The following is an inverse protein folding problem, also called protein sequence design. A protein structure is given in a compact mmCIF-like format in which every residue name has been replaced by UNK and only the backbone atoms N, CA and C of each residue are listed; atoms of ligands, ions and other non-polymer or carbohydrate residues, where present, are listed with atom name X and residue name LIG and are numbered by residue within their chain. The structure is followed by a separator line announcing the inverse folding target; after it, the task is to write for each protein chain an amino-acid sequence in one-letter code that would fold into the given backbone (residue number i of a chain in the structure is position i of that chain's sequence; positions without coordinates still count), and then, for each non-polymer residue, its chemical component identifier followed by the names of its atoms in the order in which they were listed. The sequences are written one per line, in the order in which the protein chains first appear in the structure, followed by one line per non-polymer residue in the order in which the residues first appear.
data_IF_690795018603
#
_entry.id   IF_690795018603
#
_cell.length_a   1.000
_cell.length_b   1.000
_cell.length_c   1.000
_cell.angle_alpha   90.00
_cell.angle_beta   90.00
_cell.angle_gamma   90.00
#
_symmetry.space_group_name_H-M   'P 1'
#
loop_
_entity.id
_entity.type
_entity.pdbx_description
1 polymer ?
#
# COMPACT_ATOMS: atom_id res chain seq x y z
N UNK A 1 -20.53 -30.12 -1.90
CA UNK A 1 -19.81 -29.18 -0.84
C UNK A 1 -18.55 -28.35 -2.05
N UNK A 2 -18.30 -27.31 -1.01
CA UNK A 2 -18.00 -26.13 -1.66
C UNK A 2 -16.22 -26.79 -1.83
N UNK A 3 -15.74 -26.03 -2.75
CA UNK A 3 -14.00 -26.18 -3.02
C UNK A 3 -13.74 -24.91 -2.54
N UNK A 4 -12.65 -24.93 -1.73
CA UNK A 4 -11.83 -23.87 -1.51
C UNK A 4 -10.12 -23.93 -2.15
N UNK A 5 -9.96 -22.51 -3.16
CA UNK A 5 -9.31 -22.48 -3.44
C UNK A 5 -8.06 -21.77 -3.12
N UNK A 6 -6.49 -21.70 -3.31
CA UNK A 6 -5.62 -21.28 -1.94
C UNK A 6 -3.94 -21.23 -3.19
N UNK A 7 -3.46 -20.17 -2.50
CA UNK A 7 -2.26 -20.30 -3.14
C UNK A 7 -1.16 -20.22 -1.73
N UNK A 8 -0.36 -21.71 -1.98
CA UNK A 8 0.55 -21.39 -0.83
C UNK A 8 1.60 -20.93 -1.11
N UNK A 9 2.63 -20.60 -0.11
CA UNK A 9 4.19 -20.90 -0.54
C UNK A 9 4.54 -21.50 0.07
N UNK A 10 5.33 -22.05 -1.68
CA UNK A 10 6.02 -23.28 -1.89
C UNK A 10 7.23 -23.47 -1.36
N UNK A 11 7.89 -22.14 -1.56
CA UNK A 11 8.97 -21.71 -1.86
C UNK A 11 9.55 -20.10 -1.39
N UNK A 12 10.76 -19.47 -1.28
CA UNK A 12 11.10 -18.41 -0.47
C UNK A 12 11.70 -17.70 -1.71
N UNK A 13 11.03 -16.73 -2.32
CA UNK A 13 11.20 -15.96 -3.56
C UNK A 13 12.91 -15.41 -3.52
N UNK A 14 13.52 -15.82 -4.69
CA UNK A 14 14.71 -14.85 -4.94
C UNK A 14 14.65 -14.15 -6.07
N UNK A 15 14.55 -12.85 -5.56
CA UNK A 15 14.44 -11.81 -6.49
C UNK A 15 13.03 -11.27 -6.48
N UNK A 16 12.70 -10.96 -7.88
CA UNK A 16 11.14 -11.11 -8.03
C UNK A 16 10.49 -12.54 -8.16
N UNK A 17 9.03 -11.98 -7.51
CA UNK A 17 8.17 -13.22 -6.95
C UNK A 17 7.86 -13.84 -8.70
N UNK A 18 8.08 -15.06 -8.84
CA UNK A 18 7.38 -16.20 -9.87
C UNK A 18 6.31 -17.18 -9.59
N UNK A 19 5.55 -17.62 -10.07
CA UNK A 19 4.33 -18.39 -10.18
C UNK A 19 4.79 -19.78 -9.44
N UNK A 20 6.03 -20.25 -9.89
CA UNK A 20 6.60 -21.65 -9.17
C UNK A 20 6.80 -21.13 -8.07
N UNK A 21 6.68 -19.68 -7.20
CA UNK A 21 7.50 -20.00 -5.69
C UNK A 21 5.89 -20.21 -5.34
N UNK A 22 4.73 -20.49 -6.08
CA UNK A 22 3.51 -20.61 -5.27
C UNK A 22 3.08 -21.90 -5.27
N UNK A 23 2.15 -22.71 -5.06
CA UNK A 23 1.50 -24.13 -5.28
C UNK A 23 -0.38 -23.63 -5.34
N UNK A 24 -0.60 -23.50 -6.31
CA UNK A 24 -1.85 -23.73 -6.40
C UNK A 24 -2.65 -25.01 -5.50
N UNK A 25 -3.81 -24.64 -4.73
CA UNK A 25 -4.44 -26.13 -4.00
C UNK A 25 -5.96 -25.69 -4.36
N UNK A 26 -6.48 -27.08 -4.23
CA UNK A 26 -8.11 -26.62 -3.95
C UNK A 26 -8.13 -28.16 -3.10
N UNK A 27 -9.14 -27.80 -2.13
CA UNK A 27 -9.31 -28.75 -1.41
C UNK A 27 -10.61 -28.44 -0.72
N UNK A 28 -11.49 -29.40 -0.40
CA UNK A 28 -12.65 -29.42 0.06
C UNK A 28 -12.85 -28.44 1.23
N UNK A 29 -13.76 -27.27 1.25
CA UNK A 29 -14.13 -26.26 2.55
C UNK A 29 -14.62 -27.29 3.28
N UNK A 30 -13.11 -27.25 4.45
CA UNK A 30 -14.08 -27.83 5.61
C UNK A 30 -14.88 -27.07 6.57
N UNK A 31 -15.72 -27.14 7.42
CA UNK A 31 -16.18 -26.65 8.34
C UNK A 31 -16.23 -27.01 9.91
N UNK A 32 -15.07 -26.59 10.20
CA UNK A 32 -14.93 -26.76 11.85
C UNK A 32 -16.24 -25.65 12.84
N UNK A 33 -16.54 -26.19 13.71
CA UNK A 33 -17.36 -25.02 14.01
C UNK A 33 -16.61 -23.66 14.79
N UNK A 34 -17.08 -22.85 14.13
CA UNK A 34 -16.31 -21.56 14.33
C UNK A 34 -16.18 -20.90 15.60
N UNK A 35 -14.40 -21.16 16.13
CA UNK A 35 -14.88 -20.86 17.88
C UNK A 35 -15.02 -19.27 17.99
N UNK A 36 -15.44 -18.70 19.07
CA UNK A 36 -15.86 -17.87 19.92
C UNK A 36 -14.65 -16.54 19.21
N UNK A 37 -15.27 -15.29 18.32
CA UNK A 37 -14.56 -14.21 17.44
C UNK A 37 -14.19 -14.72 16.53
N UNK A 38 -15.00 -16.05 15.77
CA UNK A 38 -13.87 -16.29 14.48
C UNK A 38 -15.27 -15.98 13.43
N UNK A 39 -14.70 -15.39 11.85
CA UNK A 39 -15.69 -15.48 11.25
C UNK A 39 -15.45 -16.47 9.91
N UNK A 40 -16.06 -16.70 9.27
CA UNK A 40 -16.31 -17.34 7.80
C UNK A 40 -16.21 -16.65 6.72
N UNK A 41 -15.62 -15.97 5.98
CA UNK A 41 -14.94 -15.00 4.71
C UNK A 41 -15.33 -15.70 3.29
N UNK A 42 -16.17 -15.26 2.46
CA UNK A 42 -15.69 -15.39 0.90
C UNK A 42 -14.92 -14.40 0.56
N UNK A 43 -13.68 -14.26 0.36
CA UNK A 43 -13.03 -13.30 -0.65
C UNK A 43 -13.42 -13.29 -1.92
N UNK A 44 -13.72 -11.27 -2.52
CA UNK A 44 -14.14 -11.40 -3.88
C UNK A 44 -13.28 -9.89 -4.27
N UNK A 45 -12.38 -9.83 -3.27
CA UNK A 45 -11.03 -8.69 -3.76
C UNK A 45 -9.90 -8.89 -3.08
N UNK A 46 -9.10 -9.03 -3.90
CA UNK A 46 -7.34 -9.09 -3.17
C UNK A 46 -6.52 -8.15 -3.42
N UNK A 47 -5.83 -7.42 -2.84
CA UNK A 47 -4.61 -6.14 -2.69
C UNK A 47 -3.64 -6.70 -2.79
N UNK A 48 -3.04 -6.15 -4.54
CA UNK A 48 -1.63 -6.78 -4.81
C UNK A 48 -0.49 -5.74 -3.77
N UNK A 49 -0.21 -5.87 -2.85
CA UNK A 49 0.41 -4.77 -2.05
C UNK A 49 2.04 -5.10 -1.98
N UNK A 50 3.06 -4.23 -2.48
CA UNK A 50 4.39 -4.76 -2.43
C UNK A 50 5.29 -5.26 -1.25
N UNK A 51 4.56 -4.70 -0.05
CA UNK A 51 4.58 -5.29 1.61
C UNK A 51 5.27 -6.40 1.91
N UNK A 52 3.91 -7.19 0.93
CA UNK A 52 4.07 -8.83 0.83
C UNK A 52 5.02 -9.66 0.56
N UNK A 53 5.85 -9.19 -0.35
CA UNK A 53 7.13 -9.83 -0.72
C UNK A 53 8.17 -9.89 0.43
N UNK A 54 8.10 -9.20 0.98
CA UNK A 54 9.12 -9.16 2.36
C UNK A 54 8.76 -10.12 3.54
N UNK A 55 7.07 -10.27 3.74
CA UNK A 55 6.65 -11.50 4.56
C UNK A 55 6.99 -12.51 3.80
N UNK A 56 7.44 -12.79 2.37
CA UNK A 56 7.76 -14.02 1.92
C UNK A 56 9.39 -14.67 2.61
N UNK A 57 9.96 -13.62 3.24
CA UNK A 57 11.10 -13.94 3.37
C UNK A 57 10.95 -14.92 4.60
N UNK A 58 12.73 -15.60 4.68
CA UNK A 58 12.63 -16.44 6.18
C UNK A 58 12.68 -15.63 7.29
N UNK A 59 12.23 -15.73 7.89
CA UNK A 59 12.15 -15.33 9.94
C UNK A 59 13.35 -14.60 10.15
N UNK A 60 13.32 -13.58 10.53
CA UNK A 60 14.45 -12.38 10.72
C UNK A 60 14.14 -12.24 12.14
N UNK A 61 15.19 -11.32 12.33
CA UNK A 61 15.05 -10.00 13.82
C UNK A 61 14.56 -8.95 13.32
N UNK A 62 13.61 -8.87 11.96
CA UNK A 62 12.75 -8.05 11.56
C UNK A 62 11.42 -7.62 12.80
N UNK A 63 10.77 -6.66 12.55
CA UNK A 63 9.50 -6.48 13.12
C UNK A 63 8.26 -6.81 12.48
N UNK A 64 8.19 -7.07 10.99
CA UNK A 64 6.87 -7.63 10.06
C UNK A 64 6.93 -9.21 10.64
N UNK A 65 5.37 -9.79 9.63
CA UNK A 65 5.71 -11.24 9.61
C UNK A 65 6.63 -12.19 8.80
N UNK A 66 6.65 -13.18 9.25
CA UNK A 66 7.29 -13.91 8.13
C UNK A 66 5.69 -14.84 7.64
N UNK A 67 5.65 -15.44 6.29
CA UNK A 67 4.83 -16.61 6.33
C UNK A 67 5.45 -17.41 6.35
N UNK A 68 4.79 -18.64 6.47
CA UNK A 68 5.47 -20.27 7.21
C UNK A 68 5.20 -21.00 5.14
N UNK A 69 6.34 -21.28 4.80
CA UNK A 69 6.76 -22.55 3.85
C UNK A 69 5.19 -23.24 3.96
N UNK A 70 4.88 -24.01 3.03
CA UNK A 70 3.51 -24.78 2.86
C UNK A 70 2.18 -23.96 3.62
N UNK A 71 1.85 -23.00 3.89
CA UNK A 71 0.86 -21.88 4.65
C UNK A 71 0.14 -20.91 3.40
N UNK A 72 -0.74 -20.84 3.01
CA UNK A 72 -1.50 -20.02 2.59
C UNK A 72 -1.14 -18.52 2.55
N UNK A 73 -0.84 -17.29 1.56
CA UNK A 73 0.14 -16.37 1.61
C UNK A 73 -1.00 -15.31 2.34
N UNK A 74 -0.37 -14.64 2.94
CA UNK A 74 -1.21 -13.44 3.69
C UNK A 74 -1.35 -12.20 2.38
N UNK A 75 -2.32 -11.79 2.69
CA UNK A 75 -2.97 -10.84 1.71
C UNK A 75 -3.57 -9.76 2.59
N UNK A 76 -4.41 -8.52 1.98
CA UNK A 76 -4.98 -7.95 2.43
C UNK A 76 -6.00 -7.98 1.45
N UNK A 77 -7.13 -8.41 2.07
CA UNK A 77 -8.80 -9.28 1.26
C UNK A 77 -9.84 -8.13 2.00
N UNK A 78 -10.91 -8.29 0.60
CA UNK A 78 -12.32 -7.80 0.95
C UNK A 78 -13.12 -9.34 0.51
N UNK A 79 -14.28 -8.72 1.47
CA UNK A 79 -15.00 -10.58 1.18
C UNK A 79 -16.35 -10.12 2.08
N UNK A 80 -17.50 -11.10 1.71
CA UNK A 80 -18.77 -11.39 2.56
C UNK A 80 -18.55 -12.59 3.45
N UNK A 81 -19.11 -11.74 4.74
CA UNK A 81 -18.92 -12.64 5.79
C UNK A 81 -20.31 -14.08 5.54
N UNK A 82 -20.12 -15.02 5.79
CA UNK A 82 -20.97 -16.35 5.39
C UNK A 82 -20.97 -16.95 7.12
N UNK A 83 -20.67 -16.94 7.74
CA UNK A 83 -20.32 -17.21 9.21
C UNK A 83 -19.92 -16.84 10.29
N UNK A 84 -20.70 -16.47 10.95
CA UNK A 84 -19.83 -15.43 12.56
C UNK A 84 -20.75 -15.76 14.21
N UNK A 85 -19.49 -15.86 14.71
CA UNK A 85 -19.23 -15.98 16.05
C UNK A 85 -19.10 -14.23 16.71
N UNK A 86 -18.73 -13.37 15.96
CA UNK A 86 -18.51 -12.12 16.38
C UNK A 86 -19.65 -11.17 16.08
N UNK A 87 -20.29 -10.81 16.90
CA UNK A 87 -21.82 -9.56 16.19
C UNK A 87 -21.56 -8.57 15.91
N UNK A 88 -19.88 -8.32 16.16
CA UNK A 88 -19.56 -7.02 15.05
C UNK A 88 -19.49 -6.89 13.96
N UNK A 89 -19.32 -8.50 13.43
CA UNK A 89 -19.68 -8.84 11.91
C UNK A 89 -20.59 -9.94 11.66
N UNK A 90 -21.95 -9.72 11.92
CA UNK A 90 -22.90 -10.69 10.82
C UNK A 90 -23.00 -10.86 9.65
N UNK A 91 -23.30 -12.26 9.94
CA UNK A 91 -23.47 -13.15 8.47
C UNK A 91 -24.06 -11.63 7.05
N UNK A 92 -23.21 -11.86 6.33
CA UNK A 92 -23.88 -11.17 5.31
C UNK A 92 -22.99 -9.67 5.10
N UNK A 93 -22.62 -8.99 6.19
CA UNK A 93 -21.49 -7.71 6.39
C UNK A 93 -20.50 -8.62 5.17
N UNK A 94 -20.00 -7.20 4.53
CA UNK A 94 -19.02 -6.49 3.85
C UNK A 94 -17.54 -6.37 5.13
N UNK A 95 -17.01 -6.53 4.78
CA UNK A 95 -15.42 -6.86 5.27
C UNK A 95 -14.13 -6.32 4.53
N UNK A 96 -12.99 -5.90 4.71
CA UNK A 96 -12.00 -5.80 4.62
C UNK A 96 -10.85 -6.06 5.67
N UNK A 97 -9.99 -7.01 5.29
CA UNK A 97 -8.85 -7.57 6.47
C UNK A 97 -7.84 -7.90 6.09
N UNK A 98 -7.25 -8.23 7.40
CA UNK A 98 -5.48 -9.56 6.62
C UNK A 98 -6.14 -10.58 6.39
N UNK A 99 -6.26 -11.68 5.67
CA UNK A 99 -6.62 -12.78 5.35
C UNK A 99 -5.62 -13.21 4.12
N UNK A 100 -5.81 -14.66 3.13
CA UNK A 100 -4.93 -15.37 2.53
C UNK A 100 -5.32 -15.00 1.20
N UNK A 101 -4.35 -15.20 0.41
CA UNK A 101 -4.74 -15.75 -1.11
C UNK A 101 -5.37 -17.05 -1.29
N UNK A 102 -7.28 -16.83 -0.78
CA UNK A 102 -7.78 -18.04 -0.53
C UNK A 102 -9.19 -17.56 -0.66
N UNK A 103 -10.00 -18.36 -1.74
CA UNK A 103 -11.28 -17.91 -1.68
C UNK A 103 -12.60 -18.09 -0.36
N UNK A 104 -12.02 -18.86 0.91
CA UNK A 104 -12.92 -18.90 1.84
C UNK A 104 -12.02 -18.86 3.04
N UNK A 105 -12.16 -17.92 3.49
CA UNK A 105 -10.98 -17.17 5.18
C UNK A 105 -11.11 -17.58 6.24
N UNK A 106 -10.84 -18.15 7.33
CA UNK A 106 -11.52 -18.13 8.52
C UNK A 106 -11.04 -17.64 9.59
N UNK A 107 -11.16 -15.87 9.46
CA UNK A 107 -10.06 -15.69 10.64
C UNK A 107 -10.64 -14.77 11.86
N UNK A 108 -10.01 -15.09 12.89
CA UNK A 108 -9.48 -14.59 14.26
C UNK A 108 -10.32 -13.06 14.28
N UNK A 109 -11.38 -12.81 14.26
CA UNK A 109 -11.57 -10.78 14.16
C UNK A 109 -10.91 -10.14 15.45
N UNK A 110 -10.72 -11.20 16.62
CA UNK A 110 -10.34 -10.47 17.69
C UNK A 110 -8.82 -10.41 18.00
N UNK A 111 -7.77 -10.69 16.80
CA UNK A 111 -6.72 -10.70 16.76
C UNK A 111 -6.06 -10.12 14.78
N UNK A 112 -6.44 -10.60 14.35
CA UNK A 112 -6.29 -9.86 13.12
C UNK A 112 -7.17 -8.57 12.83
N UNK A 113 -7.12 -7.49 12.27
CA UNK A 113 -7.80 -6.55 11.66
C UNK A 113 -8.91 -6.79 11.03
N UNK A 114 -10.17 -6.45 11.13
CA UNK A 114 -11.28 -7.09 10.04
C UNK A 114 -11.86 -5.53 10.47
N UNK A 115 -12.50 -4.85 9.28
CA UNK A 115 -13.15 -3.66 9.46
C UNK A 115 -14.28 -4.06 8.57
N UNK A 116 -15.40 -3.44 9.19
CA UNK A 116 -16.87 -3.21 8.31
C UNK A 116 -16.67 -2.45 6.71
N UNK A 117 -17.04 -2.94 5.89
CA UNK A 117 -17.32 -1.80 4.79
C UNK A 117 -18.70 -1.35 5.20
N UNK A 118 -18.64 0.06 5.01
CA UNK A 118 -19.69 1.06 5.07
C UNK A 118 -20.77 0.68 3.94
N UNK A 119 -22.43 1.07 4.72
CA UNK A 119 -23.11 0.78 3.64
C UNK A 119 -23.18 1.84 2.84
N UNK A 120 -23.36 1.21 1.12
CA UNK A 120 -23.45 1.85 0.03
C UNK A 120 -21.96 1.79 -0.84
N UNK A 121 -20.77 1.55 0.03
CA UNK A 121 -19.49 1.46 -0.64
C UNK A 121 -19.33 -0.31 -1.00
N UNK A 122 -18.82 -0.52 -2.43
CA UNK A 122 -18.52 -1.76 -2.94
C UNK A 122 -16.86 -2.18 -2.24
N UNK A 123 -16.81 -3.37 -2.80
CA UNK A 123 -15.44 -3.54 -2.26
C UNK A 123 -14.11 -2.99 -2.79
N UNK A 124 -14.46 -2.84 -4.50
CA UNK A 124 -13.44 -1.93 -4.63
C UNK A 124 -12.99 -0.68 -4.05
N UNK A 125 -13.85 0.31 -3.94
CA UNK A 125 -14.25 1.34 -3.11
C UNK A 125 -13.93 1.26 -1.62
N UNK A 126 -13.97 0.20 -1.12
CA UNK A 126 -13.57 -0.05 0.27
C UNK A 126 -11.64 -0.25 0.50
N UNK A 127 -11.66 -0.80 -1.14
CA UNK A 127 -9.86 -1.46 -1.07
C UNK A 127 -8.89 -0.23 -1.55
N UNK A 128 -9.63 0.21 -2.22
CA UNK A 128 -9.06 1.69 -3.33
C UNK A 128 -8.79 2.74 -2.31
N UNK A 129 -9.77 3.35 -2.57
CA UNK A 129 -9.62 4.96 -2.10
C UNK A 129 -9.67 5.18 -0.91
N UNK A 130 -10.47 4.38 0.00
CA UNK A 130 -10.79 4.08 1.13
C UNK A 130 -10.00 2.80 2.00
N UNK A 131 -8.84 2.38 1.41
CA UNK A 131 -8.23 0.76 1.34
C UNK A 131 -6.91 1.68 2.40
N UNK A 132 -5.98 0.81 3.12
CA UNK A 132 -4.84 0.60 3.36
C UNK A 132 -4.16 1.25 3.05
N UNK A 133 -3.42 1.37 1.31
CA UNK A 133 -2.88 2.13 0.65
C UNK A 133 -2.88 3.96 0.90
N UNK A 134 -4.43 4.41 0.81
CA UNK A 134 -5.12 5.51 0.64
C UNK A 134 -4.36 5.96 2.21
N UNK A 135 -5.45 5.33 3.33
CA UNK A 135 -5.57 5.60 4.81
C UNK A 135 -3.88 5.33 5.27
N UNK A 136 -2.75 5.08 4.76
CA UNK A 136 -1.75 5.13 5.03
C UNK A 136 -0.72 6.42 4.37
N UNK A 137 -1.09 6.52 3.15
CA UNK A 137 -0.90 7.85 2.50
C UNK A 137 -1.43 9.44 3.38
N UNK A 138 -2.13 9.03 4.29
CA UNK A 138 -3.38 10.06 4.63
C UNK A 138 -2.33 10.01 6.10
N UNK A 139 -2.38 8.90 6.71
CA UNK A 139 -1.27 9.66 8.53
C UNK A 139 0.10 9.33 7.69
N UNK A 140 0.65 8.93 7.04
CA UNK A 140 2.13 9.05 6.71
C UNK A 140 2.11 10.92 5.81
N UNK A 141 1.25 11.34 5.97
CA UNK A 141 1.66 12.80 5.53
C UNK A 141 1.10 13.60 6.75
N UNK A 142 0.16 13.60 7.17
CA UNK A 142 -0.84 14.73 8.63
C UNK A 142 -0.29 14.01 9.64
N UNK A 143 0.21 12.68 10.13
CA UNK A 143 0.13 12.76 11.32
C UNK A 143 2.09 12.70 11.59
N UNK A 144 2.62 11.92 10.46
CA UNK A 144 4.68 11.56 10.02
C UNK A 144 4.71 12.99 9.81
N UNK A 145 4.40 13.34 8.33
CA UNK A 145 5.23 14.48 7.74
C UNK A 145 4.88 15.68 8.30
N UNK A 146 3.66 15.88 8.37
CA UNK A 146 3.11 17.07 8.76
C UNK A 146 3.20 18.23 8.77
N UNK A 147 3.57 18.27 6.90
CA UNK A 147 3.44 19.46 5.76
C UNK A 147 2.94 20.97 6.44
N UNK A 148 3.38 21.44 6.01
CA UNK A 148 3.03 23.22 6.39
C UNK A 148 2.78 24.20 4.42
N UNK A 149 1.64 24.84 4.93
CA UNK A 149 0.97 25.41 3.65
C UNK A 149 2.41 26.41 3.06
N UNK A 150 3.18 26.08 1.66
CA UNK A 150 4.31 27.05 1.35
C UNK A 150 5.56 25.79 1.17
N UNK A 151 5.43 24.69 2.15
CA UNK A 151 6.47 23.85 1.85
C UNK A 151 6.61 22.95 1.11
N UNK A 152 7.78 22.93 0.42
CA UNK A 152 8.10 21.81 -0.75
C UNK A 152 8.11 20.26 -0.04
N UNK A 153 6.83 19.08 -0.61
CA UNK A 153 6.57 18.04 -0.38
C UNK A 153 6.95 16.74 -1.83
N UNK A 154 8.21 16.39 -1.42
CA UNK A 154 8.71 15.35 -2.67
C UNK A 154 8.10 14.29 -2.06
N UNK A 155 7.73 13.76 -3.68
CA UNK A 155 7.46 12.15 -3.02
C UNK A 155 7.41 11.10 -3.91
N UNK A 156 8.09 10.16 -3.75
CA UNK A 156 8.68 8.91 -4.07
C UNK A 156 7.64 7.87 -4.51
N UNK A 157 7.78 7.09 -5.75
CA UNK A 157 6.87 6.40 -6.56
C UNK A 157 5.21 7.09 -6.49
N UNK A 158 5.61 8.42 -6.79
CA UNK A 158 4.64 9.24 -6.81
C UNK A 158 3.01 8.72 -7.95
N UNK A 159 3.22 7.97 -8.77
CA UNK A 159 2.03 7.41 -9.76
C UNK A 159 1.98 5.77 -9.05
N UNK A 160 2.02 5.69 -7.71
CA UNK A 160 1.56 4.35 -7.44
C UNK A 160 0.50 4.56 -6.08
N UNK A 161 -0.09 4.02 -5.59
CA UNK A 161 -1.44 4.04 -5.24
C UNK A 161 -0.85 4.60 -3.83
N UNK A 162 -0.45 4.53 -2.83
CA UNK A 162 0.25 5.37 -1.75
C UNK A 162 0.59 6.47 -2.45
N UNK A 163 1.92 6.51 -3.11
CA UNK A 163 2.35 8.26 -3.37
C UNK A 163 1.39 9.05 -4.28
N UNK A 164 0.78 8.38 -5.00
CA UNK A 164 -0.68 9.11 -5.53
C UNK A 164 -1.17 9.74 -4.83
N UNK A 165 -1.86 9.54 -3.98
CA UNK A 165 -2.70 9.69 -2.51
C UNK A 165 -2.06 11.01 -1.90
N UNK A 166 -0.90 10.54 -1.25
CA UNK A 166 -0.42 11.14 -0.46
C UNK A 166 0.36 12.61 -1.02
N UNK A 167 0.68 12.95 -2.54
CA UNK A 167 1.30 13.82 -3.00
C UNK A 167 -0.25 15.17 -3.27
N UNK A 168 -0.87 14.23 -3.80
CA UNK A 168 -2.62 14.98 -3.42
C UNK A 168 -2.73 15.39 -1.93
N UNK A 169 -2.71 14.66 -1.02
CA UNK A 169 -3.19 15.30 0.08
C UNK A 169 -2.02 16.46 0.32
N UNK A 170 -0.89 16.49 0.21
CA UNK A 170 0.20 17.40 0.13
C UNK A 170 -0.02 18.73 -0.36
N UNK A 171 -0.74 18.73 -1.54
CA UNK A 171 -1.56 19.62 -2.23
C UNK A 171 -2.76 20.16 -1.91
N UNK A 172 -3.52 19.02 -1.39
CA UNK A 172 -4.72 19.75 -0.08
C UNK A 172 -4.25 20.55 0.82
N UNK A 173 -3.44 20.34 1.45
CA UNK A 173 -2.22 20.95 2.75
C UNK A 173 -1.53 22.15 2.24
N UNK A 174 -1.66 22.91 0.80
CA UNK A 174 -1.27 23.45 0.70
C UNK A 174 0.34 23.97 0.25
N UNK A 175 0.88 23.02 0.15
CA UNK A 175 2.17 22.56 -0.25
C UNK A 175 2.36 22.52 -2.13
N UNK A 176 3.94 23.21 -1.98
CA UNK A 176 4.47 23.06 -3.37
C UNK A 176 5.16 21.28 -3.70
N UNK A 177 4.32 20.28 -4.50
CA UNK A 177 4.47 19.13 -4.22
C UNK A 177 4.63 19.01 -5.55
N UNK A 178 6.05 17.79 -5.73
CA UNK A 178 7.16 17.33 -6.85
C UNK A 178 7.24 15.78 -6.78
N UNK A 179 6.71 14.92 -7.50
CA UNK A 179 6.52 13.71 -7.40
C UNK A 179 7.63 12.83 -8.18
N UNK A 180 7.98 12.07 -7.66
CA UNK A 180 9.11 10.92 -8.36
C UNK A 180 8.46 9.76 -9.04
N UNK A 181 8.63 9.71 -10.42
CA UNK A 181 8.25 8.47 -10.74
C UNK A 181 8.89 8.25 -12.26
N UNK A 182 8.26 6.81 -12.39
CA UNK A 182 9.52 5.76 -13.53
C UNK A 182 8.72 6.47 -14.98
N UNK A 183 9.42 7.16 -16.15
CA UNK A 183 9.06 7.51 -17.28
C UNK A 183 7.75 8.75 -17.61
N UNK A 184 7.77 9.30 -18.55
CA UNK A 184 7.66 10.46 -19.43
C UNK A 184 6.07 10.66 -19.32
N UNK A 185 5.47 9.03 -19.30
CA UNK A 185 3.80 9.16 -19.39
C UNK A 185 3.68 8.84 -18.08
N UNK A 186 3.96 8.75 -17.10
CA UNK A 186 3.80 8.78 -15.29
C UNK A 186 4.04 9.85 -14.92
N UNK A 187 4.99 10.62 -15.74
CA UNK A 187 5.41 12.00 -15.07
C UNK A 187 4.42 12.96 -15.61
N UNK A 188 3.80 13.13 -16.69
CA UNK A 188 2.91 13.46 -17.55
C UNK A 188 1.49 13.41 -16.46
N UNK A 189 0.93 12.57 -16.37
CA UNK A 189 0.47 11.68 -15.60
C UNK A 189 0.06 12.94 -14.48
N UNK A 190 1.41 12.52 -13.34
CA UNK A 190 1.10 13.61 -12.34
C UNK A 190 1.01 15.12 -12.52
N UNK A 191 1.75 15.39 -13.35
CA UNK A 191 1.01 17.11 -13.58
C UNK A 191 -0.08 17.13 -14.38
N UNK A 192 -0.56 16.62 -15.37
CA UNK A 192 -1.95 16.82 -15.90
C UNK A 192 -2.84 16.74 -15.34
N UNK A 193 -2.94 15.13 -14.23
CA UNK A 193 -4.44 14.59 -13.98
C UNK A 193 -4.35 14.99 -12.64
N UNK A 194 -2.86 14.75 -11.72
CA UNK A 194 -3.31 15.14 -10.47
C UNK A 194 -2.73 16.81 -10.19
N UNK A 195 -2.30 17.19 -11.50
CA UNK A 195 -2.04 18.65 -11.32
C UNK A 195 -1.00 18.55 -9.99
N UNK A 196 0.04 18.00 -10.14
CA UNK A 196 1.19 18.41 -9.03
C UNK A 196 2.18 19.53 -9.64
N UNK A 197 2.73 20.11 -9.11
CA UNK A 197 3.91 21.61 -9.51
C UNK A 197 4.76 20.74 -10.35
N UNK A 198 5.27 19.85 -10.37
CA UNK A 198 6.47 19.31 -11.06
C UNK A 198 6.66 17.48 -10.68
N UNK A 199 7.11 17.33 -12.27
CA UNK A 199 7.27 15.63 -12.05
C UNK A 199 8.94 15.84 -12.19
N UNK A 200 9.12 14.49 -11.68
CA UNK A 200 10.85 13.79 -11.98
C UNK A 200 10.91 12.42 -12.28
N UNK A 201 11.39 11.81 -13.91
CA UNK A 201 11.79 10.81 -14.25
C UNK A 201 13.13 10.59 -13.55
N UNK A 202 13.02 9.54 -12.59
CA UNK A 202 14.37 8.83 -12.06
C UNK A 202 14.95 8.35 -12.73
N UNK A 203 14.33 7.95 -13.98
CA UNK A 203 14.96 7.13 -14.97
C UNK A 203 16.39 7.93 -15.87
N UNK A 204 15.83 9.26 -15.92
CA UNK A 204 16.63 10.09 -16.47
C UNK A 204 17.86 10.60 -16.49
N UNK A 205 18.50 9.71 -14.83
CA UNK A 205 19.75 10.07 -14.28
C UNK A 205 19.89 11.15 -13.56
N UNK A 206 20.46 11.07 -12.91
CA UNK A 206 21.14 12.33 -12.06
C UNK A 206 20.19 12.97 -11.16
N UNK A 207 19.56 11.77 -10.61
CA UNK A 207 18.37 12.35 -9.36
C UNK A 207 18.89 13.32 -8.46
N UNK A 208 19.77 13.63 -8.06
CA UNK A 208 20.10 14.73 -6.69
C UNK A 208 20.23 15.90 -7.66
N UNK A 209 20.87 16.26 -8.82
CA UNK A 209 20.55 17.17 -9.68
C UNK A 209 19.37 17.83 -10.18
N UNK A 210 18.06 16.91 -10.73
CA UNK A 210 16.96 16.86 -10.95
C UNK A 210 16.09 17.27 -9.97
N UNK A 211 16.53 16.76 -8.54
CA UNK A 211 15.63 17.24 -7.26
C UNK A 211 15.98 18.99 -6.76
N UNK A 212 17.63 18.82 -7.29
CA UNK A 212 17.74 19.84 -6.65
C UNK A 212 17.35 21.02 -7.77
N UNK A 213 17.22 21.17 -9.10
CA UNK A 213 16.91 21.80 -9.86
C UNK A 213 15.06 22.34 -9.63
N UNK A 214 14.47 20.73 -9.55
CA UNK A 214 13.06 20.95 -9.95
C UNK A 214 12.42 21.19 -8.36
N UNK A 215 13.38 21.20 -7.34
CA UNK A 215 13.12 21.82 -5.97
C UNK A 215 14.09 23.42 -5.50
N UNK A 216 13.78 24.02 -5.87
CA UNK A 216 15.28 25.04 -5.70
C UNK A 216 14.63 25.77 -4.28
N UNK A 217 14.06 25.22 -3.84
CA UNK A 217 13.90 26.18 -2.27
C UNK A 217 14.45 24.86 -1.59
N UNK A 218 14.89 23.67 -1.70
CA UNK A 218 15.05 22.65 -0.90
C UNK A 218 13.87 21.42 -0.96
N UNK A 219 14.47 20.50 -0.28
CA UNK A 219 12.69 19.64 0.30
C UNK A 219 12.02 19.86 1.73
N UNK A 220 11.34 20.17 2.12
CA UNK A 220 11.09 20.07 3.51
C UNK A 220 10.50 18.63 3.97
N UNK A 221 9.76 18.35 3.57
CA UNK A 221 8.75 16.81 3.58
C UNK A 221 9.14 15.86 2.41
N UNK A 222 10.11 14.44 2.65
CA UNK A 222 10.05 13.98 2.17
C UNK A 222 8.95 12.36 2.31
N UNK A 223 8.31 12.39 1.16
CA UNK A 223 7.69 10.73 1.63
C UNK A 223 8.15 9.87 1.02
N UNK A 224 8.40 8.84 1.44
CA UNK A 224 9.86 7.98 0.50
C UNK A 224 8.32 6.68 0.84
N UNK A 225 8.57 6.03 -0.35
CA UNK A 225 8.07 4.77 -0.82
C UNK A 225 9.21 3.82 -1.48
N UNK A 226 9.90 4.01 -1.94
CA UNK A 226 10.91 3.27 -2.43
C UNK A 226 12.22 2.93 -1.79
N UNK A 227 12.81 3.77 -1.22
CA UNK A 227 14.34 4.04 -0.44
C UNK A 227 15.62 4.06 -0.96
N UNK A 228 16.25 3.22 -1.31
CA UNK A 228 18.16 3.32 -2.06
C UNK A 228 18.37 4.76 -2.47
N UNK A 229 18.54 5.22 -3.69
CA UNK A 229 19.23 5.92 -4.51
C UNK A 229 18.52 7.19 -4.39
N UNK A 230 16.81 6.71 -4.75
CA UNK A 230 15.91 8.02 -3.97
C UNK A 230 15.86 8.62 -3.14
N UNK A 231 16.14 8.06 -1.96
CA UNK A 231 16.39 8.38 -0.41
C UNK A 231 17.47 8.85 -0.08
N UNK A 232 18.65 8.69 -1.15
CA UNK A 232 19.86 9.16 -1.12
C UNK A 232 19.88 10.37 -1.89
N UNK A 233 19.24 10.41 -2.51
CA UNK A 233 19.57 11.79 -3.38
C UNK A 233 18.34 12.93 -3.07
N UNK A 234 17.09 12.91 -1.94
CA UNK A 234 16.16 13.05 -1.33
C UNK A 234 17.13 13.90 0.00
N UNK A 235 17.89 13.19 0.88
CA UNK A 235 18.65 13.08 1.72
C UNK A 235 19.70 14.54 1.28
N UNK A 236 20.42 14.48 0.33
CA UNK A 236 21.15 15.53 -0.83
C UNK A 236 20.68 17.04 -0.71
N UNK A 237 19.20 17.13 -0.56
CA UNK A 237 17.97 17.84 -1.23
C UNK A 237 17.44 18.54 0.02
N UNK A 238 17.29 17.67 1.09
CA UNK A 238 16.83 18.05 2.82
C UNK A 238 16.99 19.30 3.22
N UNK A 239 16.31 20.17 3.38
CA UNK A 239 16.24 20.94 4.42
C UNK A 239 16.61 20.95 5.10
N UNK A 240 17.13 22.31 6.20
CA UNK A 240 17.24 22.18 8.15
C UNK A 240 15.32 22.31 8.77
N UNK A 241 15.48 21.16 9.70
CA UNK A 241 14.09 20.99 10.24
C UNK A 241 13.33 19.88 9.12
N UNK A 242 13.79 19.31 8.07
CA UNK A 242 12.99 18.14 7.06
C UNK A 242 12.88 17.17 7.89
N UNK A 243 11.90 16.85 7.30
CA UNK A 243 11.17 15.68 7.66
C UNK A 243 10.60 14.72 6.47
N UNK A 244 11.15 13.18 6.65
CA UNK A 244 11.41 12.47 6.12
C UNK A 244 10.45 11.09 6.47
N UNK A 245 9.37 10.93 5.49
CA UNK A 245 8.11 9.81 5.91
C UNK A 245 8.90 8.42 5.41
N UNK A 246 8.97 7.63 6.19
CA UNK A 246 9.25 5.84 5.81
C UNK A 246 7.89 5.00 5.73
N UNK A 247 7.55 4.97 4.61
CA UNK A 247 6.50 4.26 4.19
C UNK A 247 7.09 3.46 3.63
N UNK A 248 7.58 2.94 2.78
CA UNK A 248 7.69 1.86 2.28
C UNK A 248 9.74 1.69 1.41
N UNK A 249 9.98 0.75 1.07
CA UNK A 249 11.45 0.30 0.82
C UNK A 249 11.66 -0.68 -0.89
N UNK A 250 10.54 -0.28 -1.40
CA UNK A 250 10.19 -1.22 -2.78
C UNK A 250 11.28 -1.63 -3.65
N UNK A 251 12.74 -0.34 -3.24
CA UNK A 251 13.57 -1.27 -4.38
C UNK A 251 14.46 -2.04 -3.23
N UNK A 252 14.16 -2.27 -2.37
CA UNK A 252 15.07 -3.23 -2.01
C UNK A 252 14.34 -4.98 -1.33
N UNK A 253 12.94 -4.50 -1.57
CA UNK A 253 12.23 -5.81 -1.92
C UNK A 253 12.36 -7.48 -2.32
N UNK A 254 12.95 -6.95 -4.05
CA UNK A 254 13.79 -8.12 -4.41
C UNK A 254 15.54 -8.19 -4.67
N UNK A 255 15.59 -7.68 -3.52
CA UNK A 255 17.09 -7.65 -3.52
C UNK A 255 17.77 -8.75 -2.57
N UNK A 256 18.64 -9.21 -2.84
CA UNK A 256 19.33 -10.57 -1.82
C UNK A 256 20.04 -10.05 -1.15
N UNK A 257 20.23 -8.65 -1.06
CA UNK A 257 21.30 -7.97 -0.31
C UNK A 257 20.34 -7.07 0.52
N UNK A 258 20.66 -6.39 1.58
CA UNK A 258 20.11 -5.23 2.04
C UNK A 258 20.48 -3.82 1.53
N UNK A 259 19.68 -3.58 0.33
CA UNK A 259 19.82 -1.83 0.46
C UNK A 259 20.66 -0.93 0.86
N UNK A 260 21.17 -0.34 0.45
CA UNK A 260 22.36 0.64 0.82
C UNK A 260 21.31 2.34 1.61
N UNK A 261 21.55 2.27 2.87
CA UNK A 261 20.83 3.75 3.40
C UNK A 261 21.20 4.97 3.06
N UNK A 262 21.17 5.88 3.38
CA UNK A 262 21.38 7.36 2.91
C UNK A 262 23.45 7.63 4.07
N UNK A 263 24.15 7.41 3.05
CA UNK A 263 25.77 7.85 3.76
C UNK A 263 26.20 9.06 4.08
N UNK A 264 25.74 10.12 4.01
CA UNK A 264 26.01 11.46 4.64
C UNK A 264 25.05 11.45 6.06
N UNK A 265 25.26 10.56 6.60
CA UNK A 265 23.88 10.87 8.25
C UNK A 265 24.26 12.27 9.05
N UNK A 266 25.74 12.87 8.49
CA UNK A 266 25.82 14.21 9.19
C UNK A 266 24.86 15.50 9.10
N UNK A 267 24.53 14.83 7.42
CA UNK A 267 22.86 15.94 7.53
C UNK A 267 21.59 15.85 8.53
N UNK A 268 21.57 15.01 9.05
CA UNK A 268 20.85 14.81 9.90
C UNK A 268 20.99 15.46 11.10
N UNK A 269 22.05 15.60 11.58
CA UNK A 269 23.22 16.18 12.99
C UNK A 269 22.75 17.87 12.28
N UNK A 270 23.37 18.29 11.41
CA UNK A 270 23.97 20.02 11.05
C UNK A 270 22.42 20.34 10.60
N UNK A 271 21.31 19.43 10.26
CA UNK A 271 19.80 19.62 9.61
C UNK A 271 18.95 20.09 10.32
N UNK A 272 19.26 19.19 11.63
CA UNK A 272 18.19 18.67 12.87
C UNK A 272 16.77 17.89 11.72
N UNK A 273 17.19 16.93 11.24
CA UNK A 273 16.11 16.22 10.11
C UNK A 273 15.68 15.05 10.72
N UNK A 274 14.50 14.95 10.66
CA UNK A 274 13.98 13.87 11.48
C UNK A 274 13.49 12.95 10.28
N UNK A 275 13.56 11.43 10.43
CA UNK A 275 12.94 10.83 9.55
C UNK A 275 12.46 9.64 10.48
N UNK A 276 11.28 9.06 9.99
CA UNK A 276 10.37 7.97 10.80
C UNK A 276 10.03 7.57 10.27
N UNK A 277 9.65 6.21 10.46
CA UNK A 277 8.65 4.77 10.02
C UNK A 277 7.36 5.12 10.50
N UNK A 278 6.66 4.20 10.22
CA UNK A 278 5.02 4.34 11.19
C UNK A 278 4.25 2.91 10.52
N UNK A 279 3.40 2.45 11.42
CA UNK A 279 2.58 1.61 10.17
C UNK A 279 0.94 2.20 10.96
N UNK A 280 0.02 1.39 9.95
CA UNK A 280 -1.37 2.17 9.59
C UNK A 280 -2.59 1.92 10.93
N UNK A 281 -1.40 0.77 11.47
CA UNK A 281 -2.24 0.04 12.71
C UNK A 281 -1.83 1.10 14.00
N UNK A 282 -0.70 1.74 13.61
CA UNK A 282 -0.47 2.92 15.12
C UNK A 282 -2.04 3.73 15.18
N UNK A 283 -2.59 4.10 14.13
CA UNK A 283 -3.62 5.25 14.51
C UNK A 283 -5.07 4.36 13.80
N UNK A 284 -5.48 3.34 14.68
CA UNK A 284 -6.66 2.92 14.35
C UNK A 284 -7.66 3.42 14.96
N UNK A 285 -7.58 4.55 16.28
CA UNK A 285 -8.82 4.94 16.27
C UNK A 285 -9.34 6.22 16.06
N UNK A 286 -8.24 6.33 14.97
CA UNK A 286 -8.51 8.22 13.69
C UNK A 286 -8.92 7.57 12.55
N UNK A 287 -9.02 6.62 12.17
CA UNK A 287 -9.61 5.85 10.82
C UNK A 287 -10.38 6.50 10.54
N UNK A 288 -11.61 6.29 11.56
CA UNK A 288 -13.26 7.42 11.19
C UNK A 288 -13.07 8.80 10.69
N UNK A 289 -12.27 9.25 11.39
CA UNK A 289 -11.96 10.72 10.99
C UNK A 289 -11.19 10.74 9.66
N UNK A 290 -9.88 10.37 9.49
CA UNK A 290 -9.78 10.27 8.09
C UNK A 290 -10.60 9.50 7.29
N UNK A 291 -11.48 9.10 7.12
CA UNK A 291 -12.05 8.22 6.02
C UNK A 291 -12.89 9.38 5.57
N UNK A 292 -13.34 10.23 6.83
CA UNK A 292 -14.48 11.26 6.77
C UNK A 292 -13.97 12.41 5.66
N UNK A 293 -12.73 12.61 6.10
CA UNK A 293 -12.20 13.73 5.63
C UNK A 293 -11.56 13.72 3.96
N UNK A 294 -11.16 11.85 3.98
CA UNK A 294 -11.07 11.58 2.58
C UNK A 294 -12.41 11.59 1.41
N UNK A 295 -12.98 10.97 2.28
CA UNK A 295 -14.34 11.09 1.47
C UNK A 295 -14.73 12.32 0.72
N UNK A 296 -14.92 13.39 2.06
CA UNK A 296 -15.03 14.51 1.32
C UNK A 296 -14.47 15.11 0.29
N UNK A 297 -13.07 15.04 0.39
CA UNK A 297 -12.21 15.65 -0.64
C UNK A 297 -12.22 14.92 -1.66
N UNK A 298 -12.19 13.13 -2.15
CA UNK A 298 -13.20 13.01 -3.22
C UNK A 298 -14.43 13.27 -3.77
N UNK A 299 -15.55 13.80 -2.81
CA UNK A 299 -16.60 14.24 -3.13
C UNK A 299 -16.36 15.65 -4.32
N UNK A 300 -15.41 16.69 -3.55
CA UNK A 300 -15.02 17.73 -3.76
C UNK A 300 -14.15 18.04 -5.02
N UNK A 301 -13.57 16.31 -5.20
CA UNK A 301 -12.90 16.49 -6.90
C UNK A 301 -11.37 16.99 -6.10
N UNK A 302 -10.92 17.16 -5.05
CA UNK A 302 -9.67 17.24 -4.82
C UNK A 302 -8.61 15.97 -4.62
N UNK A 303 -9.33 14.82 -4.24
CA UNK A 303 -8.39 13.88 -4.41
C UNK A 303 -9.15 12.77 -5.35
N UNK A 304 -8.21 12.65 -6.23
CA UNK A 304 -8.92 11.58 -7.36
C UNK A 304 -7.92 10.19 -6.82
N UNK A 305 -8.74 8.64 -7.43
CA UNK A 305 -7.86 7.77 -7.18
C UNK A 305 -8.32 6.97 -8.32
N UNK A 306 -7.51 6.31 -8.66
CA UNK A 306 -6.98 5.45 -9.49
C UNK A 306 -7.07 3.73 -9.39
N UNK A 307 -7.70 2.52 -9.90
CA UNK A 307 -7.77 1.28 -9.50
C UNK A 307 -7.48 0.59 -10.68
N UNK A 308 -6.41 -0.27 -11.02
CA UNK A 308 -5.97 -1.11 -11.84
C UNK A 308 -6.58 -2.59 -11.55
N UNK A 309 -8.23 -2.91 -12.05
CA UNK A 309 -8.92 -4.15 -11.25
C UNK A 309 -8.60 -4.73 -12.64
N UNK A 310 -8.12 -5.88 -12.19
CA UNK A 310 -8.28 -7.26 -12.92
C UNK A 310 -8.76 -8.40 -12.19
N UNK A 311 -8.89 -9.67 -13.34
CA UNK A 311 -10.02 -10.81 -12.27
C UNK A 311 -8.95 -12.10 -12.78
N UNK A 312 -9.39 -13.16 -11.95
CA UNK A 312 -9.34 -14.39 -11.55
C UNK A 312 -8.23 -14.98 -10.73
N UNK A 313 -8.91 -15.36 -9.98
CA UNK A 313 -8.32 -16.14 -8.29
C UNK A 313 -6.73 -16.68 -9.15
N UNK A 314 -6.70 -17.82 -10.04
CA UNK A 314 -6.08 -18.38 -10.73
C UNK A 314 -4.11 -17.39 -10.99
N UNK A 315 -4.84 -16.26 -11.60
CA UNK A 315 -3.96 -15.36 -11.90
C UNK A 315 -2.94 -14.35 -11.19
N UNK A 316 -3.34 -14.73 -9.40
CA UNK A 316 -3.05 -13.85 -8.28
C UNK A 316 -1.13 -13.96 -8.44
N UNK A 317 -0.66 -14.81 -8.47
CA UNK A 317 0.67 -15.13 -8.26
C UNK A 317 1.23 -13.98 -9.69
N UNK A 318 0.89 -14.41 -10.79
CA UNK A 318 1.18 -13.57 -12.53
C UNK A 318 1.83 -12.16 -12.24
N UNK A 319 0.19 -12.09 -11.23
CA UNK A 319 -0.66 -10.36 -11.56
C UNK A 319 0.36 -9.45 -10.40
N UNK A 320 0.68 -10.43 -9.85
CA UNK A 320 1.26 -9.93 -7.97
C UNK A 320 2.57 -9.33 -8.74
N UNK A 321 3.51 -10.62 -9.42
CA UNK A 321 4.88 -10.19 -10.06
C UNK A 321 5.34 -9.08 -10.85
N UNK A 322 4.27 -8.75 -11.56
CA UNK A 322 4.15 -7.49 -12.47
C UNK A 322 4.39 -6.23 -11.79
N UNK A 323 3.80 -6.17 -10.10
CA UNK A 323 3.75 -4.69 -9.47
C UNK A 323 5.41 -3.98 -9.53
N UNK A 324 6.07 -5.16 -9.46
CA UNK A 324 7.98 -4.78 -9.30
C UNK A 324 8.09 -3.86 -11.13
N UNK A 325 7.57 -4.55 -11.78
CA UNK A 325 7.77 -4.10 -13.38
C UNK A 325 7.13 -2.48 -13.31
N UNK A 326 6.20 -1.93 -12.86
CA UNK A 326 5.75 -0.75 -12.44
C UNK A 326 4.22 -0.69 -13.98
N UNK A 327 4.37 -1.57 -14.07
CA UNK A 327 2.99 -1.73 -14.62
C UNK A 327 1.64 -1.98 -15.01
N UNK A 328 1.47 -1.38 -13.62
CA UNK A 328 -0.14 -1.32 -12.56
C UNK A 328 0.10 0.37 -12.96
N UNK A 329 -1.45 0.41 -12.67
CA UNK A 329 -2.25 2.10 -13.12
C UNK A 329 -2.77 2.49 -11.84
N UNK A 330 -1.83 2.37 -10.56
CA UNK A 330 -2.94 2.72 -9.05
C UNK A 330 -2.96 1.46 -8.36
N UNK A 331 -3.70 1.25 -7.46
CA UNK A 331 -4.35 0.94 -6.86
C UNK A 331 -4.47 -0.80 -7.50
N UNK A 332 -3.68 -1.88 -7.84
CA UNK A 332 -3.65 -3.15 -8.03
C UNK A 332 -4.44 -3.89 -7.12
N UNK A 333 -6.16 -4.18 -7.67
CA UNK A 333 -6.76 -5.11 -7.47
C UNK A 333 -7.30 -6.07 -8.34
N UNK A 334 -7.36 -7.58 -7.31
CA UNK A 334 -8.05 -8.61 -8.34
C UNK A 334 -9.20 -8.96 -7.86
N UNK A 335 -9.76 -8.82 -8.67
CA UNK A 335 -11.23 -9.55 -8.71
C UNK A 335 -11.84 -11.20 -9.21
N UNK A 336 -12.40 -11.51 -8.07
CA UNK A 336 -12.68 -12.91 -8.30
C UNK A 336 -13.69 -13.38 -8.87
N UNK A 337 -15.31 -12.40 -7.85
CA UNK A 337 -16.07 -12.60 -8.19
C UNK A 337 -17.11 -11.21 -8.26
N UNK A 338 -18.57 -11.55 -8.93
CA UNK A 338 -19.03 -9.87 -9.32
C UNK A 338 -19.78 -9.59 -7.74
N UNK A 339 -19.14 -10.36 -6.63
CA UNK A 339 -19.95 -9.65 -5.28
C UNK A 339 -18.92 -8.40 -4.93
N UNK A 340 -17.91 -8.23 -5.27
CA UNK A 340 -17.04 -7.36 -5.63
C UNK A 340 -17.03 -5.93 -5.69
N UNK A 341 -18.44 -5.37 -6.59
CA UNK A 341 -19.32 -4.53 -7.13
C UNK A 341 -20.60 -4.53 -6.51
N UNK A 342 -20.84 -5.18 -5.68
CA UNK A 342 -21.84 -4.79 -4.91
C UNK A 342 -22.20 -3.64 -3.97
N UNK A 343 -23.43 -3.17 -3.51
CA UNK A 343 -23.37 -2.46 -2.55
C UNK A 343 -23.96 -2.65 -1.63
N UNK A 344 -24.67 -3.73 -1.43
CA UNK A 344 -25.67 -3.91 -0.52
C UNK A 344 -25.56 -5.63 0.09
#
# INVERSE_FOLDING_TARGET
MKTNREWILRRRPEGPCVVDDFEYRESELEHPALEPGHILVHNSVFLCAPTLRNWMDAPSNSLYPSIDLGAPVLATTAGRVLESTDDRFPVGSRVTMIGHWQEYDVVNSAVWPVRAVPEGQDLIEAMGPMGMNALTAYFGVTAVGRPLAGETMLVSGAAGSTGSVAAQIGRILGCRVVGIAGGPEKCDWLINELGLDAAIDYRAGNLVEQIHTTCPNGVDVFFDNVGGEILQAAVENINKFGRIVLCGQIAGYNESRPVQGPTNMMRFVYGSVRMQGFLLGDYEDELPRARTEMAMWIKEGRLKHREDVRTGFENIPTIYGEIFAGSNDGTLLIVTDEDAYATT
#
